data_IF_243928696034
#
_entry.id   IF_243928696034
#
_cell.length_a   1.000
_cell.length_b   1.000
_cell.length_c   1.000
_cell.angle_alpha   90.00
_cell.angle_beta   90.00
_cell.angle_gamma   90.00
#
_symmetry.space_group_name_H-M   'P 1'
#
loop_
_entity.id
_entity.type
_entity.pdbx_description
1 polymer ?
#
# COMPACT_ATOMS: atom_id res chain seq x y z
N UNK A 1 5.18 19.90 -2.36
CA UNK A 1 4.56 18.74 -3.01
C UNK A 1 4.24 17.46 -2.46
N UNK A 2 4.93 16.68 -2.20
CA UNK A 2 5.01 15.60 -1.44
C UNK A 2 3.83 15.49 -0.54
N UNK A 3 3.28 15.97 0.49
CA UNK A 3 2.32 16.03 1.51
C UNK A 3 0.89 16.30 0.17
N UNK A 4 0.87 17.29 -0.55
CA UNK A 4 -0.55 16.97 -1.74
C UNK A 4 -0.74 15.92 -2.13
N UNK A 5 0.52 15.42 -3.11
CA UNK A 5 0.53 13.94 -3.64
C UNK A 5 -0.16 12.80 -2.69
N UNK A 6 0.63 12.61 -0.88
CA UNK A 6 -0.59 11.94 -0.20
C UNK A 6 -1.71 12.26 0.15
N UNK A 7 -2.08 13.47 0.25
CA UNK A 7 -3.56 13.55 0.70
C UNK A 7 -4.29 13.41 -1.15
N UNK A 8 -4.20 13.62 -1.78
CA UNK A 8 -4.29 12.86 -3.19
C UNK A 8 -4.69 11.22 -3.47
N UNK A 9 -3.60 10.54 -2.76
CA UNK A 9 -3.30 9.21 -2.97
C UNK A 9 -4.21 8.53 -2.02
N UNK A 10 -4.43 9.53 -0.48
CA UNK A 10 -5.42 8.86 0.26
C UNK A 10 -6.64 9.07 -0.34
N UNK A 11 -6.73 10.15 -0.70
CA UNK A 11 -8.29 10.37 -1.33
C UNK A 11 -9.11 9.63 -2.40
N UNK A 12 -7.98 9.24 -3.26
CA UNK A 12 -8.16 8.20 -4.15
C UNK A 12 -8.06 7.02 -3.55
N UNK A 13 -7.46 6.55 -3.06
CA UNK A 13 -7.91 5.14 -2.34
C UNK A 13 -8.88 4.68 -1.75
N UNK A 14 -9.93 5.56 -0.75
CA UNK A 14 -10.64 5.79 0.14
C UNK A 14 -11.81 6.03 -0.55
N UNK A 15 -12.02 7.04 -1.96
CA UNK A 15 -13.08 7.56 -2.32
C UNK A 15 -13.40 6.64 -3.41
N UNK A 16 -12.37 6.47 -4.05
CA UNK A 16 -12.30 5.55 -5.62
C UNK A 16 -12.05 4.44 -5.81
N UNK A 17 -11.06 3.96 -5.06
CA UNK A 17 -10.34 2.19 -5.39
C UNK A 17 -11.03 1.29 -4.57
N UNK A 18 -11.79 2.08 -3.21
CA UNK A 18 -12.09 0.65 -2.07
C UNK A 18 -13.95 1.02 -2.74
N UNK A 19 -14.44 -0.18 -2.38
CA UNK A 19 -15.74 -0.44 -3.09
C UNK A 19 -16.43 -0.80 -1.97
N UNK A 20 -15.79 -0.60 -0.40
CA UNK A 20 -16.49 -0.83 0.59
C UNK A 20 -15.82 0.33 1.76
N UNK A 21 -16.84 0.99 2.43
CA UNK A 21 -16.18 2.29 3.19
C UNK A 21 -16.59 2.72 4.67
N UNK A 22 -15.34 2.77 5.15
CA UNK A 22 -16.07 3.53 6.52
C UNK A 22 -15.47 4.90 7.20
N UNK A 23 -16.26 5.18 8.00
CA UNK A 23 -15.92 6.79 8.76
C UNK A 23 -14.77 7.24 8.97
N UNK A 24 -13.58 6.44 9.23
CA UNK A 24 -12.45 6.31 9.68
C UNK A 24 -11.65 5.76 8.67
N UNK A 25 -11.80 5.98 7.59
CA UNK A 25 -11.09 5.06 7.03
C UNK A 25 -10.24 6.28 5.77
N UNK A 26 -10.68 7.46 6.06
CA UNK A 26 -9.29 8.44 5.45
C UNK A 26 -8.60 8.95 5.52
N UNK A 27 -8.68 8.92 7.40
CA UNK A 27 -7.37 9.63 8.44
C UNK A 27 -6.35 8.44 8.58
N UNK A 28 -7.48 7.08 8.70
CA UNK A 28 -6.21 5.71 8.97
C UNK A 28 -5.68 5.46 7.56
N UNK A 29 -5.60 5.35 6.30
CA UNK A 29 -5.38 5.62 5.25
C UNK A 29 -4.35 6.55 5.12
N UNK A 30 -4.60 7.54 5.47
CA UNK A 30 -3.64 8.98 5.14
C UNK A 30 -2.54 8.99 5.94
N UNK A 31 -2.88 7.93 7.18
CA UNK A 31 -1.54 8.33 8.27
C UNK A 31 -0.79 7.09 8.00
N UNK A 32 -1.62 6.09 7.90
CA UNK A 32 -0.49 4.66 7.13
C UNK A 32 0.48 4.68 6.45
N UNK A 33 0.12 5.23 4.92
CA UNK A 33 0.28 5.37 3.72
C UNK A 33 1.33 6.58 3.48
N UNK A 34 0.67 7.78 4.42
CA UNK A 34 1.95 9.10 4.94
C UNK A 34 3.34 8.67 5.63
N UNK A 35 2.99 7.74 6.32
CA UNK A 35 4.19 6.81 7.60
C UNK A 35 4.93 6.32 6.48
N UNK A 36 4.51 5.04 5.95
CA UNK A 36 5.43 4.51 5.22
C UNK A 36 5.95 4.88 3.62
N UNK A 37 4.75 5.74 3.27
CA UNK A 37 5.83 6.45 1.75
C UNK A 37 6.98 7.22 2.74
N UNK A 38 6.54 7.90 3.66
CA UNK A 38 7.92 8.66 4.05
C UNK A 38 8.88 8.42 4.37
N UNK A 39 8.91 7.34 5.63
CA UNK A 39 10.15 6.63 5.98
C UNK A 39 10.45 5.61 4.81
N UNK A 40 10.07 5.12 4.49
CA UNK A 40 10.67 3.47 3.11
C UNK A 40 11.31 4.61 1.95
N UNK A 41 10.47 5.79 1.48
CA UNK A 41 10.88 7.65 0.68
C UNK A 41 12.23 7.76 1.28
N UNK A 42 12.27 8.16 2.41
CA UNK A 42 13.20 9.30 2.89
C UNK A 42 14.58 8.05 2.87
N UNK A 43 14.51 6.89 3.50
CA UNK A 43 14.83 5.92 4.03
C UNK A 43 15.44 5.48 2.71
N UNK A 44 14.78 4.83 1.74
CA UNK A 44 15.39 4.45 0.21
C UNK A 44 16.29 5.50 -0.66
N UNK A 45 15.61 6.32 -0.72
CA UNK A 45 16.57 7.71 -1.55
C UNK A 45 17.62 7.81 -0.70
N UNK A 46 18.44 8.20 0.63
CA UNK A 46 19.24 8.63 1.16
C UNK A 46 20.31 7.33 1.44
N UNK A 47 19.83 6.06 1.76
CA UNK A 47 20.40 4.58 1.88
C UNK A 47 20.72 3.76 0.71
N UNK A 48 19.57 3.58 -0.48
CA UNK A 48 19.62 2.80 -1.67
C UNK A 48 19.84 3.61 -2.68
N UNK A 49 19.56 4.41 -2.93
CA UNK A 49 20.12 5.31 -4.01
C UNK A 49 21.39 5.90 -4.31
N UNK A 50 21.96 6.18 -2.81
CA UNK A 50 22.87 6.74 -2.58
C UNK A 50 23.38 8.11 -2.83
N UNK A 51 22.18 9.01 -3.45
CA UNK A 51 21.67 10.57 -3.85
C UNK A 51 22.16 11.61 -2.73
N UNK A 52 23.27 11.88 -3.11
CA UNK A 52 23.24 13.18 -2.40
C UNK A 52 23.66 14.62 -3.36
N UNK A 53 22.20 15.57 -2.95
CA UNK A 53 21.20 15.54 -1.81
C UNK A 53 20.24 14.82 -2.17
N UNK A 54 20.20 14.06 -1.09
CA UNK A 54 18.66 13.11 -1.39
C UNK A 54 17.05 13.76 -2.12
N UNK A 55 17.40 15.58 -2.07
CA UNK A 55 15.98 15.68 -2.17
C UNK A 55 16.29 16.50 -3.50
N UNK A 56 17.28 15.91 -4.07
CA UNK A 56 17.28 15.98 -6.25
C UNK A 56 15.84 15.72 -6.85
N UNK A 57 15.21 16.81 -7.27
CA UNK A 57 13.61 16.59 -7.47
C UNK A 57 13.62 15.84 -8.87
N UNK A 58 14.61 15.81 -9.92
CA UNK A 58 14.62 14.83 -10.60
C UNK A 58 14.26 13.69 -10.40
N UNK A 59 15.12 12.95 -9.18
CA UNK A 59 15.10 11.50 -8.76
C UNK A 59 13.92 11.19 -7.48
N UNK A 60 13.89 12.30 -6.64
CA UNK A 60 12.83 11.95 -6.07
C UNK A 60 11.51 12.17 -5.97
N UNK A 61 11.06 13.01 -7.04
CA UNK A 61 9.61 13.01 -7.47
C UNK A 61 9.23 11.92 -8.04
N UNK A 62 9.81 10.92 -8.89
CA UNK A 62 9.11 10.16 -9.82
C UNK A 62 9.18 8.78 -8.93
N UNK A 63 10.60 8.91 -7.76
CA UNK A 63 9.92 7.74 -6.74
C UNK A 63 9.26 7.73 -5.63
N UNK A 64 8.69 9.00 -5.10
CA UNK A 64 8.37 9.16 -4.48
C UNK A 64 6.33 8.66 -5.39
N UNK A 65 6.03 9.47 -6.36
CA UNK A 65 4.90 8.96 -7.19
C UNK A 65 4.71 7.68 -7.67
N UNK A 66 5.91 6.61 -7.74
CA UNK A 66 5.96 5.01 -7.82
C UNK A 66 5.47 4.48 -6.35
N UNK A 67 6.01 5.30 -5.32
CA UNK A 67 5.72 4.69 -3.95
C UNK A 67 4.52 4.97 -3.62
N UNK A 68 3.54 6.15 -3.54
CA UNK A 68 2.43 6.48 -3.17
C UNK A 68 1.71 5.54 -4.54
N UNK A 69 2.02 5.49 -5.40
CA UNK A 69 0.52 5.23 -6.43
C UNK A 69 0.33 3.24 -5.75
N UNK A 70 1.53 2.56 -6.51
CA UNK A 70 1.76 1.26 -5.97
C UNK A 70 0.94 0.94 -4.05
N UNK A 71 1.96 1.66 -3.25
CA UNK A 71 1.49 1.76 -1.85
C UNK A 71 0.01 2.03 -2.49
N UNK A 72 -0.88 3.11 -2.31
CA UNK A 72 -2.22 3.46 -2.81
C UNK A 72 -3.22 2.16 -2.89
N UNK A 73 -2.59 1.39 -4.43
CA UNK A 73 -3.29 0.24 -4.59
C UNK A 73 -3.34 -1.09 -3.91
N UNK A 74 -2.18 -1.59 -3.37
CA UNK A 74 -1.72 -1.89 -2.38
C UNK A 74 -2.82 -1.67 -1.02
N UNK A 75 -2.72 -0.81 -0.38
CA UNK A 75 -3.68 -0.75 0.45
C UNK A 75 -5.30 -0.47 0.40
N UNK A 76 -5.70 0.18 -0.80
CA UNK A 76 -7.06 0.47 -0.95
C UNK A 76 -7.48 -1.58 -0.90
N UNK A 77 -6.82 -2.08 -2.04
CA UNK A 77 -6.93 -4.01 -1.66
C UNK A 77 -7.13 -4.44 -0.50
N UNK A 78 -6.02 -4.39 0.58
CA UNK A 78 -5.85 -4.55 1.54
C UNK A 78 -6.83 -4.13 2.56
N UNK A 79 -7.78 -3.64 2.56
CA UNK A 79 -8.79 -2.86 3.20
C UNK A 79 -10.05 -3.25 2.85
N UNK A 80 -10.44 -3.31 1.36
CA UNK A 80 -11.25 -3.62 0.63
C UNK A 80 -11.87 -5.48 0.85
N UNK A 81 -10.38 -6.07 0.79
CA UNK A 81 -10.27 -7.28 1.31
C UNK A 81 -10.72 -7.95 2.63
N UNK A 82 -10.11 -7.22 3.51
CA UNK A 82 -10.11 -7.29 5.09
C UNK A 82 -11.61 -7.10 5.37
N UNK A 83 -12.34 -5.76 4.79
CA UNK A 83 -14.17 -5.54 4.85
C UNK A 83 -14.82 -6.69 4.63
N UNK A 84 -14.49 -7.48 3.54
CA UNK A 84 -15.07 -8.44 2.92
C UNK A 84 -14.88 -9.90 3.30
N UNK A 85 -13.48 -9.84 3.91
CA UNK A 85 -13.57 -11.18 5.12
C UNK A 85 -14.20 -11.06 6.22
N UNK A 86 -14.44 -9.97 6.80
CA UNK A 86 -14.61 -9.77 8.33
C UNK A 86 -16.40 -10.00 7.82
N UNK A 87 -16.99 -9.56 6.71
CA UNK A 87 -18.53 -9.91 6.05
C UNK A 87 -18.88 -11.32 5.97
N UNK A 88 -17.93 -11.59 5.46
CA UNK A 88 -18.44 -13.52 5.10
C UNK A 88 -17.94 -14.39 6.25
N UNK A 89 -17.26 -14.37 6.96
CA UNK A 89 -16.72 -14.93 7.79
C UNK A 89 -17.47 -14.58 9.36
N UNK A 90 -18.21 -13.62 9.40
CA UNK A 90 -18.77 -12.98 10.60
C UNK A 90 -19.10 -14.31 11.63
N UNK A 91 -19.41 -14.96 11.13
CA UNK A 91 -20.43 -16.06 12.26
C UNK A 91 -18.99 -16.93 12.53
N UNK A 92 -18.17 -16.86 12.33
CA UNK A 92 -16.93 -17.95 12.62
C UNK A 92 -16.42 -16.59 13.60
N UNK A 93 -15.76 -15.36 13.36
CA UNK A 93 -15.48 -14.62 14.17
C UNK A 93 -16.38 -14.43 15.51
N UNK A 94 -17.72 -14.13 15.56
CA UNK A 94 -18.60 -13.95 16.93
C UNK A 94 -18.56 -15.56 17.47
N UNK A 95 -18.19 -16.77 16.79
CA UNK A 95 -17.68 -18.26 17.27
C UNK A 95 -16.54 -18.15 18.19
N UNK A 96 -15.40 -17.50 17.76
CA UNK A 96 -14.38 -17.85 18.03
C UNK A 96 -14.41 -16.90 19.61
N UNK A 97 -14.64 -15.06 19.33
CA UNK A 97 -15.31 -13.97 20.82
C UNK A 97 -15.79 -14.89 21.19
N UNK A 98 -17.17 -15.52 21.23
CA UNK A 98 -17.89 -16.28 22.83
C UNK A 98 -16.94 -17.53 23.18
N UNK A 99 -16.45 -18.49 22.54
CA UNK A 99 -15.14 -19.00 22.99
C UNK A 99 -13.76 -18.69 24.11
N UNK A 100 -14.37 -17.58 23.70
CA UNK A 100 -13.01 -16.69 24.26
C UNK A 100 -12.35 -16.35 23.94
N UNK A 101 -11.92 -16.22 22.71
CA UNK A 101 -10.92 -16.02 22.00
C UNK A 101 -10.44 -14.49 21.76
N UNK A 102 -9.53 -14.04 21.80
CA UNK A 102 -9.01 -12.33 21.76
C UNK A 102 -9.26 -11.95 20.43
N UNK A 103 -9.82 -10.44 19.87
CA UNK A 103 -10.33 -10.00 18.91
C UNK A 103 -8.85 -10.16 17.70
N UNK A 104 -7.85 -10.43 18.32
CA UNK A 104 -6.80 -10.49 17.33
C UNK A 104 -6.44 -11.81 16.53
N UNK A 105 -6.95 -12.77 17.85
CA UNK A 105 -6.99 -14.34 17.03
C UNK A 105 -8.14 -14.79 16.07
N UNK A 106 -9.55 -14.36 16.72
CA UNK A 106 -10.21 -13.88 15.51
C UNK A 106 -10.00 -13.74 14.72
N UNK A 107 -9.32 -12.23 14.40
CA UNK A 107 -8.69 -11.75 12.74
C UNK A 107 -7.49 -12.11 12.26
N UNK A 108 -7.13 -12.81 12.88
CA UNK A 108 -5.26 -13.36 12.38
C UNK A 108 -5.90 -13.83 10.82
N UNK A 109 -6.46 -15.02 10.42
CA UNK A 109 -7.11 -15.72 9.10
C UNK A 109 -7.43 -14.29 8.27
N UNK A 110 -8.16 -13.59 8.30
CA UNK A 110 -8.59 -12.01 7.89
C UNK A 110 -7.79 -11.37 7.41
N UNK A 111 -6.56 -11.05 8.65
CA UNK A 111 -5.14 -9.72 8.12
C UNK A 111 -4.21 -10.82 7.12
N UNK A 112 -4.26 -12.31 7.66
CA UNK A 112 -3.40 -12.94 6.73
C UNK A 112 -4.04 -12.52 4.66
N UNK A 113 -4.88 -12.96 4.85
CA UNK A 113 -5.92 -13.14 3.60
C UNK A 113 -5.77 -11.68 2.84
N UNK A 114 -6.41 -10.75 3.78
CA UNK A 114 -5.97 -9.50 3.10
C UNK A 114 -5.03 -8.83 2.82
N UNK A 115 -3.73 -9.27 3.45
CA UNK A 115 -2.52 -9.06 3.12
C UNK A 115 -2.23 -10.04 1.86
N UNK A 116 -2.62 -10.91 1.85
CA UNK A 116 -2.09 -11.57 0.55
C UNK A 116 -2.81 -10.98 -0.80
N UNK A 117 -3.86 -10.53 -0.24
CA UNK A 117 -4.41 -9.95 -1.63
C UNK A 117 -4.21 -8.37 -1.83
N UNK A 118 -3.60 -7.89 -0.82
CA UNK A 118 -2.88 -6.49 -1.22
C UNK A 118 -1.65 -6.71 -1.93
N UNK A 119 -0.59 -7.49 -1.42
CA UNK A 119 0.42 -8.04 -2.45
C UNK A 119 0.69 -8.69 -3.80
N UNK A 120 -0.85 -9.40 -3.99
CA UNK A 120 -0.54 -10.19 -4.88
C UNK A 120 0.30 -9.29 -6.45
N UNK A 121 -0.14 -7.98 -6.72
CA UNK A 121 0.02 -6.73 -8.09
C UNK A 121 1.78 -6.67 -7.77
N UNK A 122 2.29 -6.59 -6.44
CA UNK A 122 3.77 -6.07 -5.95
C UNK A 122 4.30 -6.99 -6.73
N UNK A 123 3.92 -8.47 -6.18
CA UNK A 123 4.98 -9.47 -6.52
C UNK A 123 4.65 -9.65 -7.62
N UNK A 124 3.53 -9.91 -8.64
CA UNK A 124 3.43 -10.27 -9.98
C UNK A 124 4.37 -9.42 -10.95
N UNK A 125 4.32 -7.84 -10.40
CA UNK A 125 4.94 -7.14 -11.03
C UNK A 125 6.50 -7.18 -10.66
N UNK A 126 6.78 -7.38 -9.55
CA UNK A 126 8.48 -7.96 -9.61
C UNK A 126 8.88 -9.43 -10.48
N UNK A 127 7.81 -10.25 -10.03
CA UNK A 127 8.31 -11.13 -11.07
C UNK A 127 8.47 -11.34 -12.87
N UNK A 128 7.94 -9.80 -13.41
CA UNK A 128 7.93 -9.80 -14.86
C UNK A 128 8.99 -8.38 -15.35
N UNK A 129 9.55 -8.27 -14.03
CA UNK A 129 9.84 -7.29 -14.23
C UNK A 129 11.51 -7.13 -15.22
N UNK A 130 12.43 -6.63 -15.98
CA UNK A 130 13.43 -6.48 -17.33
C UNK A 130 13.19 -7.97 -17.65
N UNK A 131 12.49 -8.84 -17.61
CA UNK A 131 12.21 -10.38 -18.32
C UNK A 131 10.95 -9.88 -19.83
N UNK A 132 10.19 -8.99 -19.20
CA UNK A 132 8.51 -9.03 -20.23
C UNK A 132 8.38 -7.51 -20.00
N UNK A 133 8.03 -6.95 -19.11
CA UNK A 133 8.41 -5.13 -18.96
C UNK A 133 9.81 -4.37 -18.35
N UNK A 134 9.97 -3.73 -18.88
CA UNK A 134 11.12 -2.56 -18.97
C UNK A 134 9.89 -1.27 -18.11
N UNK A 135 10.00 -1.32 -16.97
CA UNK A 135 9.34 0.08 -16.42
C UNK A 135 9.95 1.25 -16.93
N UNK A 136 8.85 2.28 -17.41
CA UNK A 136 8.96 3.86 -17.87
C UNK A 136 10.38 4.31 -17.01
N UNK A 137 10.69 4.50 -16.02
CA UNK A 137 12.16 5.06 -15.54
C UNK A 137 13.49 4.38 -16.36
N UNK A 138 13.24 3.29 -16.38
CA UNK A 138 14.25 2.28 -16.55
C UNK A 138 14.18 2.64 -18.30
N UNK A 139 13.93 2.57 -19.05
CA UNK A 139 13.45 2.64 -20.37
C UNK A 139 14.16 4.47 -20.61
N UNK A 140 13.18 5.69 -19.53
CA UNK A 140 14.17 6.71 -19.63
C UNK A 140 15.47 7.04 -19.15
N UNK A 141 15.63 6.11 -18.60
CA UNK A 141 17.53 6.15 -18.50
C UNK A 141 18.41 5.58 -19.40
N UNK A 142 18.14 4.50 -19.75
CA UNK A 142 18.42 3.88 -20.86
C UNK A 142 18.23 5.02 -22.40
N UNK A 143 17.17 5.33 -22.64
CA UNK A 143 17.14 6.67 -23.93
C UNK A 143 18.03 7.58 -23.86
N UNK A 144 18.40 7.99 -22.52
CA UNK A 144 18.86 9.32 -22.05
C UNK A 144 20.36 9.10 -21.88
N UNK A 145 20.88 7.53 -22.45
CA UNK A 145 22.46 7.13 -22.82
C UNK A 145 23.24 6.67 -20.62
N UNK A 146 21.89 6.32 -20.12
CA UNK A 146 22.92 5.78 -19.11
C UNK A 146 23.20 4.30 -19.16
N UNK A 147 23.82 3.68 -18.70
CA UNK A 147 24.59 2.52 -18.99
C UNK A 147 23.26 1.19 -17.92
N UNK A 148 22.98 0.32 -19.31
CA UNK A 148 22.04 -0.36 -19.13
C UNK A 148 22.12 -0.89 -17.37
N UNK A 149 23.57 -1.67 -17.04
CA UNK A 149 23.53 -1.96 -15.62
C UNK A 149 23.26 -0.78 -14.52
N UNK A 150 23.59 0.24 -14.85
CA UNK A 150 22.96 1.54 -13.59
C UNK A 150 21.42 1.40 -13.66
N UNK A 151 20.64 1.44 -14.51
CA UNK A 151 18.78 1.43 -14.88
C UNK A 151 18.34 0.24 -14.39
N UNK A 152 19.14 -1.29 -14.39
CA UNK A 152 19.16 -2.32 -13.80
C UNK A 152 19.01 -2.29 -12.30
N UNK A 153 19.63 -1.69 -11.76
CA UNK A 153 20.35 -1.70 -10.34
C UNK A 153 19.41 -0.91 -9.66
N UNK A 154 19.33 0.71 -10.17
CA UNK A 154 18.49 1.44 -9.91
C UNK A 154 16.70 1.35 -9.86
N UNK A 155 16.40 0.75 -10.75
CA UNK A 155 15.03 -0.65 -10.73
C UNK A 155 14.74 -1.25 -9.72
N UNK A 156 15.26 -2.03 -10.32
CA UNK A 156 15.54 -3.50 -8.96
C UNK A 156 15.27 -2.67 -7.70
N UNK A 157 16.15 -1.31 -6.87
CA UNK A 157 16.04 -1.09 -5.77
C UNK A 157 14.63 -0.18 -5.18
N UNK A 158 14.15 0.39 -6.27
CA UNK A 158 12.73 0.97 -6.60
C UNK A 158 11.57 0.36 -5.93
N UNK A 159 12.07 -1.51 -6.98
CA UNK A 159 10.95 -2.34 -6.31
C UNK A 159 11.24 -2.91 -5.21
N UNK A 160 11.99 -2.92 -4.52
CA UNK A 160 12.42 -3.29 -3.05
C UNK A 160 11.39 -2.10 -2.23
N UNK A 161 11.68 -1.08 -2.47
CA UNK A 161 11.33 0.01 -1.72
C UNK A 161 9.46 0.01 -2.10
N UNK A 162 8.50 -0.36 -3.00
CA UNK A 162 7.49 0.15 -2.96
C UNK A 162 6.86 -1.27 -2.53
N UNK A 163 7.62 -2.58 -2.59
CA UNK A 163 7.20 -3.74 -1.88
C UNK A 163 7.13 -3.24 -0.40
N UNK A 164 8.46 -3.04 -0.12
CA UNK A 164 8.40 -2.57 1.43
C UNK A 164 7.05 -1.44 2.12
N UNK A 165 7.54 -0.19 1.44
CA UNK A 165 6.06 0.73 1.14
C UNK A 165 4.42 0.15 1.56
N UNK A 166 4.03 -1.09 0.65
CA UNK A 166 3.14 -1.43 0.03
C UNK A 166 2.70 -2.05 1.37
N UNK A 167 4.00 -3.25 1.74
CA UNK A 167 3.61 -3.98 2.73
C UNK A 167 3.44 -3.27 4.40
N UNK A 168 3.96 -2.26 4.58
CA UNK A 168 4.42 -1.33 5.52
C UNK A 168 2.41 -0.12 5.66
N UNK A 169 2.40 0.00 4.51
CA UNK A 169 1.00 0.80 4.32
C UNK A 169 0.04 -0.03 4.64
N UNK A 170 -0.32 -1.19 3.72
CA UNK A 170 -1.20 -1.96 3.78
C UNK A 170 -1.78 -2.75 4.86
N UNK A 171 -0.75 -3.13 5.91
CA UNK A 171 -0.57 -3.79 7.02
C UNK A 171 -1.23 -2.73 8.15
N UNK A 172 -0.75 -1.65 8.21
CA UNK A 172 -0.70 -1.13 9.08
C UNK A 172 -2.34 -0.32 9.06
N UNK A 173 -2.51 0.18 7.95
CA UNK A 173 -4.20 0.15 7.57
C UNK A 173 -4.66 -0.82 7.72
N UNK A 174 -5.15 -2.00 7.49
CA UNK A 174 -5.90 -3.55 7.61
C UNK A 174 -5.45 -3.66 9.39
N UNK A 175 -4.58 -3.13 10.28
CA UNK A 175 -4.51 -3.67 11.65
C UNK A 175 -5.49 -2.31 12.20
N UNK A 176 -5.34 -1.32 11.41
CA UNK A 176 -6.19 -0.50 12.23
C UNK A 176 -7.90 -0.58 11.63
N UNK A 177 -8.10 -1.30 10.34
CA UNK A 177 -9.64 -1.50 10.21
C UNK A 177 -10.23 -2.82 11.05
N UNK A 178 -9.39 -3.95 11.78
CA UNK A 178 -9.55 -4.30 12.69
C UNK A 178 -10.07 -4.15 14.27
N UNK A 179 -9.92 -3.11 14.49
CA UNK A 179 -9.78 -2.22 15.68
C UNK A 179 -11.45 -1.59 15.71
N UNK A 180 -11.59 -1.50 14.36
CA UNK A 180 -12.48 -0.21 14.24
C UNK A 180 -14.29 -1.22 14.48
N UNK A 181 -15.22 -0.90 15.25
CA UNK A 181 -15.90 -1.62 15.90
C UNK A 181 -16.75 -2.13 14.22
N UNK A 182 -17.43 -3.07 14.36
CA UNK A 182 -18.59 -3.68 13.01
C UNK A 182 -19.96 -3.19 13.28
N UNK A 183 -20.05 -2.57 14.02
CA UNK A 183 -21.38 -1.81 13.90
C UNK A 183 -21.81 -0.58 13.38
N UNK A 184 -20.88 0.23 12.57
CA UNK A 184 -20.67 1.58 11.50
C UNK A 184 -20.71 1.17 10.33
N UNK A 185 -20.50 0.03 9.75
CA UNK A 185 -20.07 -0.75 8.75
C UNK A 185 -21.69 -0.24 7.46
N UNK A 186 -22.60 -0.98 8.31
CA UNK A 186 -23.85 -0.55 7.71
C UNK A 186 -24.69 0.34 7.21
N UNK A 187 -23.79 1.70 7.76
CA UNK A 187 -24.18 3.14 7.77
C UNK A 187 -24.66 3.64 6.16
N UNK A 188 -24.06 3.41 5.37
CA UNK A 188 -23.63 4.37 4.06
C UNK A 188 -24.51 3.30 2.67
N UNK A 189 -24.35 2.40 2.65
CA UNK A 189 -25.42 1.65 1.09
C UNK A 189 -26.91 1.89 1.51
N UNK A 190 -27.34 2.43 2.45
CA UNK A 190 -28.19 2.68 2.31
C UNK A 190 -29.29 4.16 2.21
N UNK A 191 -28.41 5.49 1.50
CA UNK A 191 -28.49 6.34 2.23
C UNK A 191 -27.78 7.46 0.56
N UNK A 192 -27.26 6.56 -0.70
CA UNK A 192 -27.27 6.66 -2.34
C UNK A 192 -27.58 5.87 -2.81
#
# INVERSE_FOLDING_TARGET
MAMVLIILAAYEAVYNASKLRHIYMFPSVLVSMGCSCLLVGTFGTRLAMGVDPFHSPREFIPVLGMLLGNTMTATALGVDSCLHQLSENKEKIELYLSLGATRWEACRPVAVEAMRTAMMPTINQMSIIGLISIPGMMTGQLIAGASVMNAVKSQQIIMFLISGAAVFGSLSAVLVGQFIPMQKAKTWKAAG
#
